data_IF_960197979051
#
_entry.id   IF_960197979051
#
_cell.length_a   1.000
_cell.length_b   1.000
_cell.length_c   1.000
_cell.angle_alpha   90.00
_cell.angle_beta   90.00
_cell.angle_gamma   90.00
#
_symmetry.space_group_name_H-M   'P 1'
#
loop_
_entity.id
_entity.type
_entity.pdbx_description
1 polymer ?
#
# COMPACT_ATOMS: atom_id res chain seq x y z
N UNK A 1 10.09 2.72 -35.14
CA UNK A 1 11.58 2.86 -34.61
C UNK A 1 12.51 3.15 -35.86
N UNK A 2 13.27 4.04 -36.04
CA UNK A 2 13.96 4.51 -36.66
C UNK A 2 14.88 3.90 -37.32
N UNK A 3 15.28 4.37 -38.84
CA UNK A 3 16.40 3.40 -39.76
C UNK A 3 17.69 3.41 -39.63
N UNK A 4 18.10 4.64 -38.62
CA UNK A 4 19.47 4.30 -37.72
C UNK A 4 19.43 2.84 -36.41
N UNK A 5 18.15 2.91 -35.89
CA UNK A 5 18.26 2.17 -34.70
C UNK A 5 18.00 0.92 -35.74
N UNK A 6 17.34 0.56 -36.57
CA UNK A 6 17.87 -0.67 -37.00
C UNK A 6 19.05 -1.45 -37.41
N UNK A 7 19.61 -0.29 -38.63
CA UNK A 7 20.59 -1.12 -38.61
C UNK A 7 21.95 -0.65 -37.66
N UNK A 8 21.94 -0.71 -36.38
CA UNK A 8 22.05 -0.60 -34.87
C UNK A 8 22.21 -2.14 -34.86
N UNK A 9 20.67 -2.33 -34.70
CA UNK A 9 20.53 -4.16 -34.47
C UNK A 9 20.97 -5.26 -34.88
N UNK A 10 20.66 -5.00 -36.24
CA UNK A 10 21.47 -5.74 -37.32
C UNK A 10 23.08 -6.01 -37.69
N UNK A 11 23.60 -4.99 -37.61
CA UNK A 11 25.23 -5.00 -37.14
C UNK A 11 25.46 -5.56 -35.46
N UNK A 12 24.49 -5.39 -34.38
CA UNK A 12 24.93 -5.52 -33.17
C UNK A 12 24.93 -7.52 -33.16
N UNK A 13 23.23 -7.90 -33.75
CA UNK A 13 23.52 -9.10 -34.08
C UNK A 13 23.93 -9.74 -35.23
N UNK A 14 24.63 -9.30 -36.31
CA UNK A 14 25.92 -10.05 -36.81
C UNK A 14 27.21 -10.37 -35.99
N UNK A 15 27.20 -9.41 -35.51
CA UNK A 15 28.62 -9.73 -34.11
C UNK A 15 28.40 -11.00 -32.96
N UNK A 16 27.36 -10.64 -32.51
CA UNK A 16 27.15 -11.18 -31.22
C UNK A 16 25.98 -12.36 -31.22
N UNK A 17 25.45 -12.88 -32.92
CA UNK A 17 24.20 -13.91 -32.93
C UNK A 17 23.12 -13.55 -31.94
N UNK A 18 23.22 -12.67 -30.80
CA UNK A 18 21.80 -12.70 -29.89
C UNK A 18 21.32 -11.43 -29.93
N UNK A 19 19.89 -11.19 -30.28
CA UNK A 19 19.34 -10.30 -29.69
C UNK A 19 18.77 -9.88 -28.39
N UNK A 20 20.39 -9.92 -27.54
CA UNK A 20 19.67 -10.62 -26.00
C UNK A 20 18.73 -9.06 -25.37
N UNK A 21 17.98 -9.48 -24.62
CA UNK A 21 16.79 -8.61 -23.35
C UNK A 21 18.34 -7.04 -23.11
N UNK A 22 18.25 -6.38 -23.12
CA UNK A 22 18.92 -5.31 -22.71
C UNK A 22 18.46 -5.41 -21.43
N UNK A 23 19.56 -5.65 -19.78
CA UNK A 23 19.41 -5.69 -18.77
C UNK A 23 18.54 -4.38 -18.22
N UNK A 24 17.47 -4.92 -17.76
CA UNK A 24 16.39 -3.05 -17.48
C UNK A 24 17.86 -2.66 -16.80
N UNK A 25 17.28 -1.11 -16.59
CA UNK A 25 17.91 -0.49 -15.75
C UNK A 25 17.95 -0.86 -14.22
N UNK A 26 18.90 -1.17 -13.31
CA UNK A 26 18.52 -1.78 -12.44
C UNK A 26 18.12 -0.54 -11.50
N UNK A 27 16.73 -0.54 -11.09
CA UNK A 27 16.43 0.87 -10.09
C UNK A 27 16.70 -0.07 -9.00
N UNK A 28 17.74 1.12 -7.93
CA UNK A 28 17.60 0.95 -6.62
C UNK A 28 17.04 0.26 -5.70
N UNK A 29 16.63 -1.13 -5.50
CA UNK A 29 15.84 -1.56 -4.30
C UNK A 29 16.15 -1.13 -3.38
N UNK A 30 14.61 -0.29 -3.35
CA UNK A 30 14.57 0.87 -1.85
C UNK A 30 15.28 0.04 -0.66
N UNK A 31 15.85 0.80 0.44
CA UNK A 31 16.32 0.05 1.35
C UNK A 31 15.55 -0.46 2.39
N UNK A 32 15.09 -1.66 2.84
CA UNK A 32 13.98 -2.16 3.70
C UNK A 32 13.93 -1.32 4.90
N UNK A 33 15.14 -0.90 5.34
CA UNK A 33 15.20 -0.01 6.82
C UNK A 33 14.05 1.51 6.60
N UNK A 34 13.98 2.29 5.22
CA UNK A 34 13.52 3.10 4.78
C UNK A 34 12.23 3.05 4.66
N UNK A 35 11.67 1.55 4.29
CA UNK A 35 10.44 1.18 4.46
C UNK A 35 9.76 1.11 5.54
N UNK A 36 10.18 0.53 7.00
CA UNK A 36 10.03 0.42 8.53
C UNK A 36 9.78 1.26 9.21
N UNK A 37 10.62 2.48 8.43
CA UNK A 37 10.31 3.88 8.99
C UNK A 37 8.84 4.81 8.57
N UNK A 38 8.51 4.71 7.19
CA UNK A 38 7.89 4.39 6.62
C UNK A 38 6.86 4.19 6.76
N UNK A 39 6.52 3.07 7.40
CA UNK A 39 5.30 2.36 7.70
C UNK A 39 5.33 2.83 9.21
N UNK A 40 5.96 2.74 10.17
CA UNK A 40 5.95 3.27 11.74
C UNK A 40 5.40 4.82 11.57
N UNK A 41 5.99 6.24 10.84
CA UNK A 41 5.34 7.26 10.37
C UNK A 41 4.18 7.30 10.53
N UNK A 42 3.43 6.15 9.42
CA UNK A 42 1.90 6.09 8.47
C UNK A 42 1.18 5.35 9.86
N UNK A 43 1.21 4.90 10.89
CA UNK A 43 0.72 3.98 11.96
C UNK A 43 0.64 5.21 13.11
N UNK A 44 1.45 5.91 13.16
CA UNK A 44 1.42 7.54 13.92
C UNK A 44 0.77 8.26 13.77
N UNK A 45 0.64 8.65 12.59
CA UNK A 45 -0.05 9.27 11.89
C UNK A 45 -2.33 8.84 11.97
N UNK A 46 -1.77 7.73 11.10
CA UNK A 46 -3.07 6.74 11.61
C UNK A 46 -4.00 7.07 13.24
N UNK A 47 -3.26 6.96 13.64
CA UNK A 47 -3.73 6.90 15.06
C UNK A 47 -3.83 8.16 15.89
N UNK A 48 -3.55 9.48 15.40
CA UNK A 48 -3.79 11.03 15.78
C UNK A 48 -5.47 11.03 14.82
N UNK A 49 -5.16 10.68 13.59
CA UNK A 49 -5.90 11.17 12.67
C UNK A 49 -7.57 11.16 12.95
N UNK A 50 -8.44 11.69 13.11
CA UNK A 50 -9.45 12.15 13.10
C UNK A 50 -10.38 11.02 11.92
N UNK A 51 -10.03 10.60 11.05
CA UNK A 51 -10.07 10.17 9.79
C UNK A 51 -9.56 8.61 9.71
N UNK A 52 -8.30 8.42 10.58
CA UNK A 52 -7.46 7.36 10.81
C UNK A 52 -7.06 7.39 8.93
N UNK A 53 -6.67 8.44 8.62
CA UNK A 53 -5.83 8.34 7.42
C UNK A 53 -4.98 9.57 6.97
N UNK A 54 -3.85 9.65 6.24
CA UNK A 54 -2.97 9.96 6.02
C UNK A 54 -2.49 10.47 4.63
N UNK A 55 -2.01 11.38 4.24
CA UNK A 55 -1.41 11.64 2.66
C UNK A 55 0.53 11.31 2.54
N UNK A 56 0.23 10.53 1.30
CA UNK A 56 1.77 10.12 1.03
C UNK A 56 2.39 11.79 0.49
N UNK A 57 1.34 12.84 0.89
CA UNK A 57 2.39 14.27 0.86
C UNK A 57 2.50 15.12 1.90
N UNK A 58 1.69 14.27 2.85
CA UNK A 58 1.85 14.68 4.18
C UNK A 58 3.34 13.79 5.15
N UNK A 59 3.36 12.58 4.80
CA UNK A 59 4.37 11.65 4.76
C UNK A 59 6.06 11.91 4.13
N UNK A 60 5.55 12.34 3.10
CA UNK A 60 6.70 13.53 2.12
C UNK A 60 7.11 14.49 2.92
N UNK A 61 6.86 15.23 3.45
CA UNK A 61 7.04 16.63 4.68
C UNK A 61 7.61 16.14 5.54
N UNK A 62 6.83 15.26 6.22
CA UNK A 62 6.97 14.77 7.75
C UNK A 62 8.65 13.79 7.81
N UNK A 63 9.07 13.32 6.82
CA UNK A 63 10.24 12.04 6.47
C UNK A 63 11.57 13.10 5.66
N UNK A 64 11.06 14.34 5.12
CA UNK A 64 11.64 14.92 4.52
C UNK A 64 12.22 14.17 2.84
N UNK A 65 11.26 13.23 2.53
CA UNK A 65 11.65 12.50 1.49
C UNK A 65 10.90 12.91 0.22
N UNK A 66 11.02 13.20 -1.05
CA UNK A 66 10.26 12.78 -2.31
C UNK A 66 8.93 11.76 -1.74
N UNK A 67 7.86 12.48 -2.89
CA UNK A 67 6.76 12.46 -2.58
C UNK A 67 6.54 10.89 -3.23
N UNK A 68 7.38 10.86 -4.89
CA UNK A 68 7.23 9.35 -5.77
C UNK A 68 7.65 8.51 -4.57
N UNK A 69 9.18 8.65 -3.57
CA UNK A 69 9.76 7.79 -2.66
C UNK A 69 8.41 7.18 -1.73
N UNK A 70 7.97 7.78 -1.04
CA UNK A 70 6.72 7.44 -0.21
C UNK A 70 5.81 6.29 -1.13
N UNK A 71 5.35 7.13 -1.91
CA UNK A 71 4.41 6.33 -2.78
C UNK A 71 4.58 5.00 -3.42
N UNK A 72 6.28 4.80 -3.60
CA UNK A 72 6.46 3.58 -4.11
C UNK A 72 6.74 2.61 -2.82
N UNK A 73 7.60 3.31 -2.15
CA UNK A 73 7.43 2.49 -0.57
C UNK A 73 6.25 1.72 0.15
N UNK A 74 5.34 2.87 -0.07
CA UNK A 74 3.83 2.30 0.42
C UNK A 74 3.27 1.29 -0.95
N UNK A 75 3.79 1.27 -2.04
CA UNK A 75 2.90 0.33 -2.86
C UNK A 75 3.54 -0.83 -3.01
N UNK A 76 5.36 -0.61 -3.24
CA UNK A 76 5.53 -1.96 -3.81
C UNK A 76 6.41 -2.32 -2.97
N UNK A 77 6.74 -2.15 -1.77
CA UNK A 77 7.43 -2.31 -0.25
C UNK A 77 6.34 -2.71 0.70
N UNK A 78 5.43 -1.79 1.35
CA UNK A 78 4.37 -2.10 2.16
C UNK A 78 3.58 -3.00 1.73
N UNK A 79 3.11 -2.65 0.27
CA UNK A 79 1.58 -2.68 -0.14
C UNK A 79 0.29 -2.70 0.51
N UNK A 80 0.88 -1.46 0.68
CA UNK A 80 -0.46 -0.30 1.19
C UNK A 80 -1.14 0.15 0.39
N UNK A 81 -2.12 -0.12 -0.31
CA UNK A 81 -2.43 0.48 -1.94
C UNK A 81 -3.58 1.65 -1.15
N UNK A 82 -3.82 2.94 -1.95
CA UNK A 82 -4.89 4.18 -1.19
C UNK A 82 -6.56 3.25 -1.44
N UNK A 83 -6.94 2.87 -1.19
CA UNK A 83 -7.91 2.63 -0.83
C UNK A 83 -9.42 3.46 -0.64
N UNK A 84 -10.03 3.48 -0.91
CA UNK A 84 -11.15 4.82 -0.61
C UNK A 84 -12.45 3.93 0.38
N UNK A 85 -11.91 4.04 1.74
CA UNK A 85 -12.91 3.55 2.69
C UNK A 85 -14.24 4.06 2.19
N UNK A 86 -15.34 3.41 1.75
CA UNK A 86 -16.72 3.74 1.41
C UNK A 86 -17.56 3.58 2.67
N UNK A 87 -17.87 4.57 3.30
CA UNK A 87 -18.77 4.40 4.26
C UNK A 87 -20.28 4.36 3.77
N UNK A 88 -20.19 2.98 3.64
CA UNK A 88 -21.66 2.52 3.01
C UNK A 88 -23.35 3.16 3.43
N UNK A 89 -23.25 2.99 5.16
CA UNK A 89 -24.18 3.07 5.81
C UNK A 89 -24.32 3.76 7.16
N UNK A 90 -24.05 5.35 7.01
CA UNK A 90 -23.94 6.13 8.05
C UNK A 90 -25.28 5.42 9.05
N UNK A 91 -24.88 4.81 10.19
CA UNK A 91 -25.42 4.24 11.09
C UNK A 91 -26.30 5.70 12.38
N UNK A 92 -27.54 5.72 11.24
CA UNK A 92 -28.09 6.74 12.59
C UNK A 92 -28.83 6.16 14.31
N UNK A 93 -28.63 5.01 14.61
CA UNK A 93 -28.90 4.09 15.37
C UNK A 93 -27.99 4.71 17.07
N UNK A 94 -28.56 4.66 17.86
CA UNK A 94 -27.67 4.73 19.00
C UNK A 94 -27.09 4.08 19.28
N UNK A 95 -25.24 4.63 19.56
CA UNK A 95 -24.36 3.43 20.07
C UNK A 95 -24.70 2.40 20.94
N UNK A 96 -25.70 3.21 22.07
CA UNK A 96 -25.69 2.10 23.34
C UNK A 96 -27.21 1.12 22.78
N UNK A 97 -27.94 1.26 22.39
CA UNK A 97 -28.83 0.18 21.76
C UNK A 97 -27.72 -0.89 21.15
N UNK A 98 -26.54 -0.72 20.12
CA UNK A 98 -26.06 -1.71 19.19
C UNK A 98 -25.51 -2.55 20.43
N UNK A 99 -24.54 -1.59 21.15
CA UNK A 99 -23.50 -2.24 22.09
C UNK A 99 -24.31 -3.56 23.20
N UNK A 100 -25.98 -3.48 23.24
CA UNK A 100 -26.70 -3.91 24.02
C UNK A 100 -27.15 -5.17 23.14
N UNK A 101 -27.98 -5.22 22.01
CA UNK A 101 -27.96 -5.97 21.10
C UNK A 101 -26.66 -6.83 21.25
N UNK A 102 -25.43 -6.71 20.42
CA UNK A 102 -24.31 -7.27 20.68
C UNK A 102 -24.18 -7.78 21.84
N UNK A 103 -24.17 -7.66 23.12
CA UNK A 103 -24.11 -8.18 24.23
C UNK A 103 -24.93 -9.07 24.54
N UNK A 104 -26.59 -8.98 24.07
CA UNK A 104 -27.05 -10.41 24.03
C UNK A 104 -27.05 -11.38 23.14
N UNK A 105 -26.86 -10.54 22.06
CA UNK A 105 -26.50 -11.70 21.20
C UNK A 105 -25.35 -12.58 21.70
N UNK A 106 -24.38 -12.21 21.90
CA UNK A 106 -22.81 -13.05 22.42
C UNK A 106 -23.43 -13.73 23.53
N UNK A 107 -24.16 -13.56 24.84
CA UNK A 107 -24.75 -13.78 25.25
C UNK A 107 -25.41 -15.63 25.08
N UNK A 108 -26.28 -15.05 24.47
CA UNK A 108 -26.85 -16.10 23.40
C UNK A 108 -26.32 -16.79 23.31
N UNK A 109 -25.34 -16.39 22.31
CA UNK A 109 -24.42 -17.90 21.29
C UNK A 109 -23.60 -18.24 22.21
N UNK A 110 -22.56 -17.80 23.47
CA UNK A 110 -21.97 -18.61 24.44
C UNK A 110 -22.99 -20.15 25.35
N UNK A 111 -24.12 -19.38 25.57
CA UNK A 111 -25.45 -21.04 26.05
C UNK A 111 -25.31 -21.53 24.83
N UNK A 112 -25.57 -21.05 23.47
CA UNK A 112 -25.66 -22.43 22.39
C UNK A 112 -24.68 -23.31 21.89
N UNK A 113 -23.25 -23.21 22.23
CA UNK A 113 -22.10 -23.26 22.16
C UNK A 113 -21.78 -24.25 23.60
N UNK A 114 -22.89 -24.23 24.68
CA UNK A 114 -22.64 -25.20 26.16
C UNK A 114 -23.35 -26.03 25.81
N UNK A 115 -24.59 -26.25 24.76
CA UNK A 115 -25.68 -27.48 24.75
C UNK A 115 -24.78 -28.48 23.87
N UNK A 116 -24.67 -29.51 24.87
CA UNK A 116 -23.85 -31.30 24.80
C UNK A 116 -24.64 -31.37 22.77
#
# INVERSE_FOLDING_TARGET
>A
MCRKALKKMIAKFEETEELGELKRREWKRLSNESAEEVALVVVERVSVSQYSSTSARTLSRDLSLPWSRVRNILRSTVKWYPYKIQVVQTLNADPDKRIQFCRMFLARIAVYNSWP
#
